data_IF_836386600828
#
_entry.id   IF_836386600828
#
_cell.length_a   1.000
_cell.length_b   1.000
_cell.length_c   1.000
_cell.angle_alpha   90.00
_cell.angle_beta   90.00
_cell.angle_gamma   90.00
#
_symmetry.space_group_name_H-M   'P 1'
#
loop_
_entity.id
_entity.type
_entity.pdbx_description
1 polymer ?
#
# COMPACT_ATOMS: atom_id res chain seq x y z
N UNK A 1 18.45 51.59 5.53
CA UNK A 1 17.34 51.53 4.86
C UNK A 1 17.69 50.40 3.98
N UNK A 2 18.68 49.81 3.96
CA UNK A 2 18.74 48.59 3.14
C UNK A 2 18.69 47.11 3.50
N UNK A 3 19.15 47.14 5.11
CA UNK A 3 19.53 45.60 5.80
C UNK A 3 17.78 45.16 5.71
N UNK A 4 16.87 45.76 6.29
CA UNK A 4 15.50 44.86 6.33
C UNK A 4 15.32 44.48 5.08
N UNK A 5 15.03 45.04 3.82
CA UNK A 5 14.82 44.49 2.71
C UNK A 5 15.14 42.82 2.33
N UNK A 6 16.53 43.13 2.27
CA UNK A 6 17.41 41.45 2.36
C UNK A 6 16.66 40.58 3.43
N UNK A 7 16.47 40.81 4.67
CA UNK A 7 15.61 39.79 5.10
C UNK A 7 14.24 39.45 4.76
N UNK A 8 13.78 39.91 4.30
CA UNK A 8 12.07 39.70 3.97
C UNK A 8 12.40 38.71 2.51
N UNK A 9 13.14 38.96 1.35
CA UNK A 9 13.51 38.41 0.46
C UNK A 9 14.31 37.40 0.70
N UNK A 10 14.86 36.76 1.71
CA UNK A 10 15.69 36.05 2.39
C UNK A 10 14.34 35.23 2.77
N UNK A 11 13.41 35.15 3.78
CA UNK A 11 12.32 34.71 4.36
C UNK A 11 11.38 33.64 3.15
N UNK A 12 10.89 35.13 2.30
CA UNK A 12 10.00 34.55 1.22
C UNK A 12 10.70 33.83 0.15
N UNK A 13 11.96 33.27 -0.03
CA UNK A 13 12.90 32.71 -0.53
C UNK A 13 12.89 31.39 0.03
N UNK A 14 13.07 30.61 1.34
CA UNK A 14 12.67 30.16 2.69
C UNK A 14 11.42 29.15 2.43
N UNK A 15 10.40 30.10 2.17
CA UNK A 15 8.68 29.32 2.00
C UNK A 15 8.69 28.68 1.02
N UNK A 16 9.04 29.19 -0.53
CA UNK A 16 9.33 28.62 -1.94
C UNK A 16 9.48 27.24 -1.89
N UNK A 17 10.85 26.73 -1.07
CA UNK A 17 10.96 25.09 -1.20
C UNK A 17 10.03 24.60 0.16
N UNK A 18 9.40 25.19 0.41
CA UNK A 18 8.61 23.68 1.41
C UNK A 18 7.50 23.20 0.54
N UNK A 19 7.36 23.95 -0.55
CA UNK A 19 6.21 23.91 -1.31
C UNK A 19 6.36 23.11 -2.57
N UNK A 20 6.84 20.97 -1.63
CA UNK A 20 6.79 19.94 -2.68
C UNK A 20 7.73 19.29 -2.42
N UNK A 21 7.45 18.44 -0.68
CA UNK A 21 8.12 17.69 -0.31
C UNK A 21 6.55 16.66 -0.89
N UNK A 22 6.35 16.15 -1.87
CA UNK A 22 5.62 15.10 -2.45
C UNK A 22 6.20 14.12 -1.58
N UNK A 23 5.26 13.68 -0.57
CA UNK A 23 5.29 12.33 0.01
C UNK A 23 4.85 11.36 -0.35
N UNK A 24 5.23 10.88 -1.66
CA UNK A 24 5.03 9.40 -2.70
C UNK A 24 4.51 8.65 -1.30
N UNK A 25 3.03 8.80 -0.66
CA UNK A 25 2.66 8.06 0.15
C UNK A 25 2.23 6.90 -0.84
N UNK A 26 2.22 5.41 -0.03
CA UNK A 26 2.43 4.37 -0.85
C UNK A 26 1.01 3.84 -0.42
N UNK A 27 -0.11 4.21 -0.79
CA UNK A 27 -1.41 4.52 -0.15
C UNK A 27 -1.86 2.99 -1.00
N UNK A 28 -1.31 2.09 -1.80
CA UNK A 28 -1.92 0.58 -2.22
C UNK A 28 -1.34 -0.25 -1.55
N UNK A 29 0.30 -0.11 -0.47
CA UNK A 29 0.86 -1.54 0.04
C UNK A 29 -0.09 -0.88 1.62
N UNK A 30 -0.33 0.09 2.08
CA UNK A 30 -1.29 0.49 3.34
C UNK A 30 -2.62 -0.16 2.90
N UNK A 31 -3.46 0.25 2.13
CA UNK A 31 -4.36 -0.23 1.32
C UNK A 31 -4.45 -2.17 1.48
N UNK A 32 -3.22 -2.57 0.86
CA UNK A 32 -3.08 -3.90 1.51
C UNK A 32 -2.79 -4.88 2.54
N UNK A 33 -2.01 -3.95 3.18
CA UNK A 33 -1.16 -4.37 4.54
C UNK A 33 -2.85 -4.12 5.12
N UNK A 34 -3.80 -3.19 4.99
CA UNK A 34 -4.95 -2.84 6.11
C UNK A 34 -6.01 -4.15 5.88
N UNK A 35 -6.31 -4.57 4.50
CA UNK A 35 -6.86 -5.35 3.84
C UNK A 35 -6.63 -6.70 4.60
N UNK A 36 -4.76 -7.05 4.07
CA UNK A 36 -4.58 -8.06 4.76
C UNK A 36 -4.68 -8.83 6.17
N UNK A 37 -4.49 -7.72 6.91
CA UNK A 37 -4.97 -7.75 8.05
C UNK A 37 -6.19 -7.76 8.67
N UNK A 38 -6.97 -7.52 8.05
CA UNK A 38 -8.64 -7.38 8.29
C UNK A 38 -8.86 -8.96 8.29
N UNK A 39 -8.16 -9.74 7.28
CA UNK A 39 -8.59 -10.89 6.68
C UNK A 39 -8.00 -12.14 7.73
N UNK A 40 -7.29 -12.15 8.60
CA UNK A 40 -6.82 -12.84 9.76
C UNK A 40 -8.31 -13.63 10.18
N UNK A 41 -8.15 -14.75 10.18
CA UNK A 41 -9.11 -15.55 11.18
C UNK A 41 -8.51 -15.60 12.82
N UNK A 42 -7.53 -15.62 13.04
CA UNK A 42 -6.49 -15.90 13.94
C UNK A 42 -5.64 -14.85 14.30
N UNK A 43 -5.44 -14.56 15.46
CA UNK A 43 -4.07 -13.22 16.02
C UNK A 43 -2.74 -13.66 15.40
N UNK A 44 -2.35 -13.01 14.68
CA UNK A 44 -0.76 -13.05 13.87
C UNK A 44 -0.20 -11.89 13.24
N UNK A 45 1.02 -12.14 12.67
CA UNK A 45 1.62 -11.12 11.99
C UNK A 45 1.08 -10.77 10.30
N UNK A 46 1.18 -9.84 9.75
CA UNK A 46 0.55 -10.33 8.31
C UNK A 46 1.34 -8.88 7.83
N UNK A 47 2.08 -9.66 6.54
CA UNK A 47 3.01 -9.08 5.14
C UNK A 47 1.99 -8.89 4.01
N UNK A 48 1.28 -8.16 3.34
CA UNK A 48 1.24 -7.54 2.01
C UNK A 48 2.54 -7.38 1.44
N UNK A 49 2.43 -8.21 0.43
CA UNK A 49 3.44 -8.17 -0.54
C UNK A 49 3.15 -7.71 -1.94
N UNK A 50 3.73 -7.12 -2.63
CA UNK A 50 3.29 -6.95 -4.27
C UNK A 50 3.40 -7.72 -4.60
N UNK A 51 2.95 -8.35 -5.62
CA UNK A 51 2.69 -9.11 -6.96
C UNK A 51 2.79 -8.51 -8.34
N UNK A 52 3.85 -9.02 -9.04
CA UNK A 52 3.69 -8.11 -10.69
C UNK A 52 2.78 -9.21 -11.50
N UNK A 53 2.20 -8.25 -12.02
CA UNK A 53 1.28 -8.72 -13.47
C UNK A 53 1.92 -8.55 -14.49
N UNK A 54 2.93 -8.98 -14.86
CA UNK A 54 3.30 -8.78 -16.42
C UNK A 54 3.70 -10.37 -16.34
N UNK A 55 4.05 -11.00 -17.30
CA UNK A 55 4.63 -12.57 -17.99
C UNK A 55 4.16 -13.22 -16.75
N UNK A 56 5.33 -14.04 -16.56
CA UNK A 56 5.22 -15.21 -15.71
C UNK A 56 4.57 -15.02 -14.21
N UNK A 57 4.65 -14.05 -13.63
CA UNK A 57 4.85 -13.58 -12.24
C UNK A 57 4.17 -14.98 -11.39
N UNK A 58 5.28 -15.06 -10.30
CA UNK A 58 5.34 -15.86 -9.53
C UNK A 58 3.80 -16.07 -8.78
N UNK A 59 3.26 -16.99 -8.51
CA UNK A 59 1.95 -16.97 -7.02
C UNK A 59 1.90 -16.65 -6.17
N UNK A 60 1.49 -16.39 -5.60
CA UNK A 60 1.18 -15.86 -4.18
C UNK A 60 1.60 -16.85 -3.63
N UNK A 61 1.47 -18.10 -3.12
CA UNK A 61 2.03 -19.09 -2.63
C UNK A 61 3.73 -19.09 -2.56
N UNK A 62 4.38 -18.78 -4.01
CA UNK A 62 5.76 -19.00 -3.88
C UNK A 62 6.36 -17.65 -3.44
N UNK A 63 5.40 -16.61 -3.92
CA UNK A 63 6.06 -15.09 -3.32
C UNK A 63 6.06 -14.96 -1.47
N UNK A 64 5.00 -15.71 -1.01
CA UNK A 64 5.09 -15.72 0.28
C UNK A 64 6.37 -16.73 1.22
N UNK A 65 6.44 -17.84 0.13
CA UNK A 65 7.66 -18.89 0.72
C UNK A 65 9.25 -18.02 0.13
N UNK A 66 9.50 -17.63 -1.00
CA UNK A 66 10.45 -16.60 -1.24
C UNK A 66 10.68 -15.52 0.14
N UNK A 67 10.16 -14.40 0.48
CA UNK A 67 10.43 -13.39 1.73
C UNK A 67 10.21 -14.25 3.13
N UNK A 68 9.68 -15.58 3.31
CA UNK A 68 9.60 -16.08 4.79
C UNK A 68 10.40 -16.01 5.46
N UNK A 69 12.15 -15.86 4.77
CA UNK A 69 13.37 -15.82 5.84
C UNK A 69 13.04 -14.71 6.51
N UNK A 70 13.04 -13.55 5.28
CA UNK A 70 13.22 -11.99 5.97
C UNK A 70 11.93 -11.88 6.80
N UNK A 71 10.57 -12.46 6.53
CA UNK A 71 9.45 -11.98 6.97
C UNK A 71 9.59 -12.54 9.02
N UNK A 72 9.90 -13.95 8.71
CA UNK A 72 10.15 -14.16 10.31
C UNK A 72 11.34 -13.45 10.79
N UNK A 73 12.72 -13.28 10.28
CA UNK A 73 13.86 -12.05 11.10
C UNK A 73 12.95 -10.85 11.78
N UNK A 74 11.88 -10.20 10.53
CA UNK A 74 11.70 -9.10 11.19
C UNK A 74 10.43 -9.11 12.15
N UNK A 75 9.92 -10.15 12.74
CA UNK A 75 9.54 -10.53 13.76
C UNK A 75 10.19 -11.45 15.11
N UNK A 76 11.60 -11.46 14.79
CA UNK A 76 12.58 -12.06 15.63
C UNK A 76 12.25 -13.50 15.63
N UNK A 77 11.74 -14.08 15.00
CA UNK A 77 11.33 -15.83 14.64
C UNK A 77 10.14 -16.31 15.58
N UNK A 78 8.97 -15.12 15.63
CA UNK A 78 8.36 -15.38 16.52
C UNK A 78 7.25 -16.09 15.53
N UNK A 79 6.28 -17.15 15.71
CA UNK A 79 5.59 -18.02 15.19
C UNK A 79 6.14 -18.47 13.65
N UNK A 80 6.08 -19.81 13.66
CA UNK A 80 7.24 -19.89 12.18
C UNK A 80 6.01 -20.87 11.08
N UNK A 81 4.97 -20.24 11.61
CA UNK A 81 4.04 -20.42 10.48
C UNK A 81 3.83 -19.29 9.30
N UNK A 82 4.26 -19.61 7.89
CA UNK A 82 4.38 -18.47 7.34
C UNK A 82 3.65 -18.69 5.98
N UNK A 83 2.93 -18.26 5.50
CA UNK A 83 2.38 -18.78 4.46
C UNK A 83 1.25 -18.01 3.74
N UNK A 84 0.58 -17.93 2.19
CA UNK A 84 -0.13 -17.38 1.89
C UNK A 84 -1.68 -17.70 2.30
N UNK A 85 -2.65 -16.43 2.89
CA UNK A 85 -3.68 -17.18 3.16
C UNK A 85 -4.63 -16.26 2.34
N UNK A 86 -4.47 -15.51 1.77
CA UNK A 86 -5.69 -14.61 0.60
C UNK A 86 -5.08 -13.27 -0.16
N UNK A 87 -5.10 -13.11 -1.29
CA UNK A 87 -4.88 -12.49 -2.04
C UNK A 87 -6.02 -11.24 -2.59
N UNK A 88 -5.16 -9.56 -2.97
CA UNK A 88 -5.83 -8.73 -3.46
C UNK A 88 -5.27 -8.06 -4.53
N UNK A 89 -6.40 -7.46 -5.36
CA UNK A 89 -6.06 -6.83 -6.69
C UNK A 89 -6.42 -5.59 -6.53
N UNK A 90 -5.53 -4.04 -6.37
CA UNK A 90 -5.81 -3.08 -6.04
C UNK A 90 -6.02 -2.43 -7.28
N UNK A 91 -7.07 -1.77 -7.86
CA UNK A 91 -6.71 -1.01 -9.34
C UNK A 91 -6.05 0.33 -9.13
N UNK A 92 -4.81 0.62 -9.98
CA UNK A 92 -4.53 1.64 -10.04
C UNK A 92 -5.02 2.97 -10.03
N UNK A 93 -5.94 2.93 -11.67
CA UNK A 93 -6.59 3.96 -12.14
C UNK A 93 -7.72 3.97 -10.89
N UNK A 94 -8.16 5.53 -10.14
CA UNK A 94 -9.08 5.72 -9.16
C UNK A 94 -9.46 7.25 -9.57
N UNK A 95 -10.68 7.74 -8.85
CA UNK A 95 -10.98 8.98 -8.76
C UNK A 95 -10.03 9.44 -7.41
N UNK A 96 -9.32 10.66 -7.50
CA UNK A 96 -8.90 11.06 -6.17
C UNK A 96 -9.93 11.78 -5.47
N UNK A 97 -10.43 11.30 -4.45
CA UNK A 97 -11.46 12.36 -3.81
C UNK A 97 -10.75 13.28 -3.13
N UNK A 98 -11.61 14.54 -2.42
CA UNK A 98 -11.37 15.72 -1.70
C UNK A 98 -10.96 15.47 -0.33
N UNK A 99 -9.50 15.76 0.18
CA UNK A 99 -9.18 16.02 1.45
C UNK A 99 -10.79 16.36 2.04
N UNK A 100 -10.64 15.65 2.92
CA UNK A 100 -11.60 16.38 3.96
C UNK A 100 -11.05 17.40 5.08
N UNK A 101 -10.61 18.61 4.63
CA UNK A 101 -10.12 19.85 5.57
C UNK A 101 -10.81 20.43 6.55
N UNK A 102 -12.57 19.70 6.35
CA UNK A 102 -13.86 20.85 7.18
C UNK A 102 -14.00 20.65 7.78
N UNK A 103 -14.45 19.03 8.18
CA UNK A 103 -15.25 18.54 9.23
C UNK A 103 -16.16 17.79 8.20
N UNK A 104 -16.44 17.41 6.75
CA UNK A 104 -17.57 17.58 5.93
C UNK A 104 -17.00 16.64 5.16
N UNK A 105 -17.52 15.98 4.51
CA UNK A 105 -17.66 14.85 3.34
C UNK A 105 -18.02 15.41 2.29
N UNK A 106 -17.59 16.19 0.92
CA UNK A 106 -17.30 16.66 0.19
C UNK A 106 -17.79 16.06 -1.17
N UNK A 107 -16.95 14.81 -1.00
CA UNK A 107 -17.54 13.91 -1.86
C UNK A 107 -18.09 12.08 -1.51
N UNK A 108 -19.05 12.65 -0.60
CA UNK A 108 -19.70 11.33 -0.15
C UNK A 108 -20.52 11.29 -1.22
N UNK A 109 -20.91 9.78 -1.30
CA UNK A 109 -21.49 8.95 -2.08
C UNK A 109 -20.88 8.90 -3.27
N UNK A 110 -19.56 9.62 -3.86
CA UNK A 110 -18.57 9.02 -4.80
C UNK A 110 -17.58 7.76 -4.63
N UNK A 111 -17.23 7.41 -5.72
CA UNK A 111 -16.55 6.13 -5.91
C UNK A 111 -15.08 6.44 -5.81
N UNK A 112 -14.10 5.98 -5.37
CA UNK A 112 -12.57 6.16 -5.88
C UNK A 112 -12.44 4.81 -6.20
N UNK A 113 -11.62 4.14 -4.80
CA UNK A 113 -10.46 3.01 -4.96
C UNK A 113 -11.13 1.95 -5.57
N UNK A 114 -11.53 0.36 -6.14
CA UNK A 114 -11.88 -0.40 -6.58
C UNK A 114 -10.83 -1.73 -6.22
N UNK A 115 -11.28 -2.13 -5.26
CA UNK A 115 -10.54 -3.38 -4.26
C UNK A 115 -10.90 -5.03 -4.81
N UNK A 116 -10.52 -5.98 -5.44
CA UNK A 116 -11.02 -7.68 -5.25
C UNK A 116 -10.10 -8.14 -4.67
N UNK A 117 -10.79 -8.87 -3.32
CA UNK A 117 -10.49 -9.95 -2.85
C UNK A 117 -10.29 -11.12 -3.46
N UNK A 118 -9.83 -12.01 -3.52
CA UNK A 118 -9.33 -13.56 -3.91
C UNK A 118 -9.73 -14.49 -3.04
N UNK A 119 -9.52 -13.83 -1.85
CA UNK A 119 -9.33 -15.04 -0.79
C UNK A 119 -8.11 -16.38 -0.92
N UNK A 120 -8.94 -17.51 -0.35
CA UNK A 120 -7.60 -18.05 -0.25
C UNK A 120 -6.93 -18.56 -1.65
N UNK A 121 -8.32 -18.72 -2.76
CA UNK A 121 -8.25 -19.22 -4.20
C UNK A 121 -7.32 -18.34 -4.97
N UNK A 122 -6.68 -17.09 -3.99
CA UNK A 122 -5.91 -15.77 -4.94
C UNK A 122 -4.38 -16.73 -4.51
N UNK A 123 -4.06 -17.25 -3.42
CA UNK A 123 -2.76 -17.85 -2.97
C UNK A 123 -1.94 -18.71 -4.06
N UNK A 124 -2.78 -19.51 -5.05
CA UNK A 124 -2.25 -20.28 -6.33
C UNK A 124 -2.50 -19.54 -7.47
N UNK A 125 -3.47 -18.42 -7.33
CA UNK A 125 -3.51 -17.84 -9.19
C UNK A 125 -2.78 -17.94 -9.84
N UNK A 126 -2.76 -18.95 -11.33
CA UNK A 126 -1.57 -18.31 -12.58
C UNK A 126 -1.78 -17.65 -13.50
N UNK A 127 -1.05 -16.69 -13.83
CA UNK A 127 -1.55 -15.83 -15.05
C UNK A 127 -2.57 -16.29 -16.03
N UNK A 128 -3.83 -16.01 -16.22
CA UNK A 128 -4.25 -15.49 -17.63
C UNK A 128 -4.55 -14.16 -18.05
N UNK A 129 -4.77 -13.08 -17.01
CA UNK A 129 -4.61 -12.04 -17.13
C UNK A 129 -4.06 -11.12 -15.59
N UNK A 130 -4.00 -9.92 -15.29
CA UNK A 130 -3.59 -9.35 -14.42
C UNK A 130 -4.47 -9.91 -13.32
N UNK A 131 -4.46 -10.87 -11.83
CA UNK A 131 -4.66 -11.46 -11.00
C UNK A 131 -4.49 -10.38 -9.33
N UNK A 132 -4.66 -11.51 -8.61
CA UNK A 132 -3.65 -10.85 -7.47
C UNK A 132 -2.93 -9.81 -7.60
N UNK A 133 -2.26 -8.65 -6.87
CA UNK A 133 -1.20 -7.44 -7.41
C UNK A 133 -0.73 -7.43 -5.66
N UNK A 134 -1.41 -7.88 -4.95
CA UNK A 134 -0.75 -8.31 -3.83
C UNK A 134 -1.17 -9.90 -3.07
N UNK A 135 -0.18 -10.04 -2.28
CA UNK A 135 -0.26 -11.40 -1.82
C UNK A 135 -0.30 -10.84 -0.35
N UNK A 136 -1.70 -11.87 0.47
CA UNK A 136 -1.21 -11.61 2.32
C UNK A 136 -0.69 -13.13 2.87
N UNK A 137 0.35 -12.40 3.36
CA UNK A 137 1.34 -13.21 4.06
C UNK A 137 1.33 -12.79 5.37
#
# INVERSE_FOLDING_TARGET
MMIWTFFVFAIVMLMSKCSGLGLSYNYYDETAQTYCASRLSQPGFVFAIRRDCEGTAPTCNALCQQVKAAALKTIDNQRKNFGCFDAIHIRKEHIQLAIDTSGRQPDAGKISQMTYGYGKGGCSWTPNHCGPNFCCC
#
